data_IF_570057872444
#
_entry.id   IF_570057872444
#
_cell.length_a   1.000
_cell.length_b   1.000
_cell.length_c   1.000
_cell.angle_alpha   90.00
_cell.angle_beta   90.00
_cell.angle_gamma   90.00
#
_symmetry.space_group_name_H-M   'P 1'
#
loop_
_entity.id
_entity.type
_entity.pdbx_description
1 polymer ?
#
# COMPACT_ATOMS: atom_id res chain seq x y z
N UNK A 1 -3.69 15.87 -5.23
CA UNK A 1 -2.65 16.05 -6.53
C UNK A 1 -0.86 16.01 -5.92
N UNK A 2 -0.37 15.12 -6.66
CA UNK A 2 1.37 14.95 -6.30
C UNK A 2 1.96 16.19 -6.94
N UNK A 3 1.66 17.14 -7.78
CA UNK A 3 2.03 18.01 -8.34
C UNK A 3 3.33 17.71 -9.51
N UNK A 4 3.44 16.33 -9.68
CA UNK A 4 3.61 16.16 -10.58
C UNK A 4 3.61 16.10 -12.08
N UNK A 5 4.40 15.89 -13.06
CA UNK A 5 3.89 15.74 -14.34
C UNK A 5 3.09 14.35 -14.49
N UNK A 6 3.16 14.11 -15.79
CA UNK A 6 1.99 12.91 -16.19
C UNK A 6 2.85 11.54 -16.38
N UNK A 7 4.18 11.40 -16.67
CA UNK A 7 5.25 10.52 -16.57
C UNK A 7 5.61 9.61 -15.65
N UNK A 8 5.83 10.42 -14.45
CA UNK A 8 6.39 9.85 -13.15
C UNK A 8 4.93 9.50 -12.35
N UNK A 9 3.80 9.69 -12.53
CA UNK A 9 2.48 8.98 -12.48
C UNK A 9 2.12 7.54 -12.96
N UNK A 10 2.27 7.73 -14.38
CA UNK A 10 2.05 6.40 -15.10
C UNK A 10 3.31 5.26 -14.58
N UNK A 11 4.70 5.33 -14.53
CA UNK A 11 5.69 4.60 -13.57
C UNK A 11 5.19 4.29 -12.87
N UNK A 12 4.76 5.03 -11.71
CA UNK A 12 3.94 4.68 -10.53
C UNK A 12 2.96 3.27 -10.45
N UNK A 13 2.00 3.76 -11.53
CA UNK A 13 1.26 3.16 -11.37
C UNK A 13 1.08 1.87 -12.56
N UNK A 14 2.16 1.63 -13.44
CA UNK A 14 2.91 0.54 -13.80
C UNK A 14 3.30 -0.08 -12.57
N UNK A 15 4.17 0.43 -12.28
CA UNK A 15 5.01 -0.40 -11.04
C UNK A 15 4.23 -1.03 -10.05
N UNK A 16 2.96 -0.07 -9.50
CA UNK A 16 1.95 -0.67 -8.90
C UNK A 16 1.16 -2.01 -9.74
N UNK A 17 0.50 -1.76 -10.60
CA UNK A 17 0.04 -2.85 -11.38
C UNK A 17 1.04 -4.40 -11.85
N UNK A 18 2.19 -4.15 -12.03
CA UNK A 18 3.07 -4.97 -12.16
C UNK A 18 3.00 -5.68 -10.57
N UNK A 19 3.20 -4.95 -9.30
CA UNK A 19 3.43 -5.30 -8.32
C UNK A 19 1.70 -6.55 -7.48
N UNK A 20 0.69 -5.88 -8.37
CA UNK A 20 -0.19 -6.85 -8.16
C UNK A 20 -1.37 -5.68 -7.42
N UNK A 21 -0.81 -4.77 -6.99
CA UNK A 21 -1.93 -3.69 -6.32
C UNK A 21 -2.87 -3.03 -6.62
N UNK A 22 -2.64 -2.90 -7.93
CA UNK A 22 -4.07 -2.05 -8.78
C UNK A 22 -4.02 -3.18 -10.02
N UNK A 23 -5.51 -3.37 -10.12
CA UNK A 23 -5.63 -3.53 -11.99
C UNK A 23 -6.25 -2.27 -12.84
N UNK A 24 -5.86 -1.94 -14.22
CA UNK A 24 -6.21 -1.18 -15.13
C UNK A 24 -7.76 -1.99 -15.13
N UNK A 25 -8.44 -1.06 -15.18
CA UNK A 25 -10.19 -0.98 -15.60
C UNK A 25 -10.13 -0.66 -17.15
N UNK A 26 -10.38 -0.77 -18.36
CA UNK A 26 -10.96 -0.25 -19.27
C UNK A 26 -11.83 0.81 -19.36
N UNK A 27 -11.52 2.24 -19.32
CA UNK A 27 -12.22 3.03 -19.83
C UNK A 27 -12.39 4.08 -18.37
N UNK A 28 -12.01 2.75 -17.59
CA UNK A 28 -12.88 3.60 -16.05
C UNK A 28 -11.54 3.62 -14.61
N UNK A 29 -10.40 3.37 -15.15
CA UNK A 29 -9.20 4.30 -14.08
C UNK A 29 -8.21 2.42 -13.60
N UNK A 30 -7.81 2.49 -12.52
CA UNK A 30 -7.25 1.95 -11.66
C UNK A 30 -7.97 1.41 -10.40
N UNK A 31 -8.35 -0.14 -10.52
CA UNK A 31 -9.08 -0.41 -8.79
C UNK A 31 -8.12 -0.99 -8.29
N UNK A 32 -8.18 -0.73 -6.91
CA UNK A 32 -7.04 -1.40 -5.79
C UNK A 32 -7.49 -3.02 -5.54
N UNK A 33 -7.00 -4.03 -5.65
CA UNK A 33 -6.83 -5.66 -5.27
C UNK A 33 -6.52 -6.07 -4.15
N UNK A 34 -6.74 -5.44 -2.69
CA UNK A 34 -6.64 -5.47 -1.71
C UNK A 34 -6.66 -7.25 -1.05
N UNK A 35 -5.55 -7.72 -1.13
CA UNK A 35 -5.12 -8.59 0.13
C UNK A 35 -5.68 -10.00 -0.26
N UNK A 36 -5.84 -10.51 -1.01
CA UNK A 36 -5.50 -12.23 -1.55
C UNK A 36 -4.20 -12.91 -1.72
N UNK A 37 -3.33 -12.54 -1.62
CA UNK A 37 -2.01 -13.02 -2.01
C UNK A 37 -1.11 -12.34 -1.07
N UNK A 38 -0.52 -12.60 0.09
CA UNK A 38 0.60 -12.51 0.51
C UNK A 38 1.70 -12.01 -0.10
N UNK A 39 2.27 -10.76 0.38
CA UNK A 39 3.23 -10.04 -0.79
C UNK A 39 4.58 -11.21 -0.76
N UNK A 40 4.84 -11.45 -2.23
CA UNK A 40 6.31 -11.81 -1.80
C UNK A 40 7.59 -10.51 -0.91
N UNK A 41 8.24 -11.44 -0.95
CA UNK A 41 9.54 -10.79 -0.06
C UNK A 41 10.16 -9.40 -0.35
N UNK A 42 9.94 -8.38 0.46
CA UNK A 42 10.70 -7.19 -0.24
C UNK A 42 9.54 -6.15 0.12
N UNK A 43 8.52 -6.18 0.15
CA UNK A 43 7.23 -5.83 0.47
C UNK A 43 6.88 -3.99 1.20
N UNK A 44 7.49 -2.94 1.13
CA UNK A 44 7.56 -2.42 2.09
C UNK A 44 5.92 -1.60 2.72
N UNK A 45 4.59 -1.88 1.66
CA UNK A 45 3.24 -1.61 2.40
C UNK A 45 3.41 -3.01 3.28
N UNK A 46 3.42 -4.15 3.20
CA UNK A 46 3.22 -5.20 4.36
C UNK A 46 4.27 -4.32 5.54
N UNK A 47 5.39 -4.28 5.49
CA UNK A 47 6.57 -3.98 6.19
C UNK A 47 6.08 -2.51 6.78
N UNK A 48 5.13 -1.60 6.38
CA UNK A 48 4.76 -0.60 7.10
C UNK A 48 3.60 -0.91 7.44
N UNK A 49 2.26 -1.63 7.20
CA UNK A 49 1.24 -2.26 8.04
C UNK A 49 1.74 -2.84 9.20
N UNK A 50 2.99 -3.87 8.96
CA UNK A 50 3.37 -4.50 10.57
C UNK A 50 3.68 -3.50 11.17
N UNK A 51 4.53 -2.19 11.22
CA UNK A 51 4.74 -1.44 12.10
C UNK A 51 4.06 -0.36 12.55
N UNK A 52 2.53 0.11 11.46
CA UNK A 52 1.46 0.48 12.23
C UNK A 52 0.76 -0.16 13.16
N UNK A 53 0.42 -1.58 12.48
CA UNK A 53 0.04 -2.51 14.15
C UNK A 53 0.58 -2.05 15.18
N UNK A 54 2.22 -2.49 14.84
CA UNK A 54 3.15 -2.38 16.32
C UNK A 54 3.09 -1.15 17.12
N UNK A 55 2.99 -0.05 16.56
CA UNK A 55 2.58 1.28 16.81
C UNK A 55 1.10 1.04 17.69
N UNK A 56 0.18 0.69 16.97
CA UNK A 56 -1.14 0.36 17.61
C UNK A 56 -1.40 -0.49 18.78
N UNK A 57 -0.25 -1.73 19.01
CA UNK A 57 -0.73 -2.81 20.28
C UNK A 57 0.35 -2.11 21.05
N UNK A 58 1.34 -0.94 20.63
CA UNK A 58 2.15 -0.30 22.07
C UNK A 58 1.77 0.52 22.34
N UNK A 59 1.04 1.35 21.99
CA UNK A 59 -0.29 2.90 22.87
C UNK A 59 -1.19 2.24 23.49
N UNK A 60 -1.81 0.68 22.98
CA UNK A 60 -2.84 0.00 23.32
C UNK A 60 -2.07 -0.60 25.15
N UNK A 61 -1.07 -1.11 25.39
CA UNK A 61 -0.03 -1.45 26.04
C UNK A 61 0.07 -0.28 27.19
N UNK A 62 0.43 0.67 26.61
CA UNK A 62 0.69 2.06 27.31
C UNK A 62 -0.17 2.61 28.16
N UNK A 63 -1.55 2.43 27.72
CA UNK A 63 -3.21 3.03 28.21
C UNK A 63 -3.66 2.21 29.17
N UNK A 64 -2.49 0.87 28.79
CA UNK A 64 -3.02 -0.31 30.34
C UNK A 64 -2.24 -0.27 31.39
N UNK A 65 -1.29 0.41 31.14
CA UNK A 65 -0.01 0.48 31.96
C UNK A 65 0.07 2.18 33.22
N UNK A 66 -1.38 2.70 32.71
CA UNK A 66 -1.56 4.19 33.26
C UNK A 66 -2.77 3.82 34.12
#
# INVERSE_FOLDING_TARGET
AFQVSRMPVREALRSLETQGYIAAQYHKGYLVTNGNEPPQYGHLPGLLRCVAEGHKRLADFESKVA
#
